data_IF_039708886849
#
_entry.id   IF_039708886849
#
_cell.length_a   1.000
_cell.length_b   1.000
_cell.length_c   1.000
_cell.angle_alpha   90.00
_cell.angle_beta   90.00
_cell.angle_gamma   90.00
#
_symmetry.space_group_name_H-M   'P 1'
#
loop_
_entity.id
_entity.type
_entity.pdbx_description
1 polymer ?
#
# COMPACT_ATOMS: atom_id res chain seq x y z
N UNK A 1 5.44 -13.77 3.37
CA UNK A 1 6.02 -13.68 4.55
C UNK A 1 6.14 -13.70 5.61
N UNK A 2 7.30 -13.96 6.41
CA UNK A 2 7.14 -14.51 7.88
C UNK A 2 7.50 -13.58 8.55
N UNK A 3 6.77 -13.81 10.14
CA UNK A 3 7.22 -12.90 11.34
C UNK A 3 8.42 -11.95 11.32
N UNK A 4 9.40 -12.50 10.93
CA UNK A 4 10.98 -11.50 11.44
C UNK A 4 10.52 -10.74 10.20
N UNK A 5 10.29 -11.11 9.38
CA UNK A 5 10.31 -10.18 7.38
C UNK A 5 9.24 -9.20 7.91
N UNK A 6 7.93 -9.44 8.33
CA UNK A 6 7.25 -8.39 9.05
C UNK A 6 7.42 -7.57 9.58
N UNK A 7 8.35 -7.79 10.91
CA UNK A 7 8.68 -6.92 12.01
C UNK A 7 9.89 -5.83 11.71
N UNK A 8 10.68 -6.52 10.23
CA UNK A 8 11.53 -5.61 10.04
C UNK A 8 10.55 -4.55 9.06
N UNK A 9 9.95 -4.91 8.40
CA UNK A 9 8.90 -3.92 7.39
C UNK A 9 8.02 -3.04 8.36
N UNK A 10 7.72 -3.27 9.54
CA UNK A 10 6.60 -2.48 9.98
C UNK A 10 7.45 -0.95 9.97
N UNK A 11 8.60 -0.72 10.15
CA UNK A 11 8.99 0.72 10.38
C UNK A 11 9.23 1.35 8.65
N UNK A 12 9.46 0.54 7.72
CA UNK A 12 8.94 1.10 7.03
C UNK A 12 7.65 1.10 5.71
N UNK A 13 6.58 0.12 6.68
CA UNK A 13 5.51 0.60 6.49
C UNK A 13 4.78 1.64 7.07
N UNK A 14 4.98 2.23 8.05
CA UNK A 14 4.83 3.36 9.14
C UNK A 14 5.17 4.67 7.98
N UNK A 15 6.57 4.38 7.62
CA UNK A 15 7.21 5.52 6.29
C UNK A 15 6.60 5.38 5.48
N UNK A 16 5.42 4.44 4.76
CA UNK A 16 4.72 4.56 3.46
C UNK A 16 5.80 4.46 2.58
N UNK A 17 7.12 3.30 2.74
CA UNK A 17 8.32 3.25 1.69
C UNK A 17 8.17 1.22 1.41
N UNK A 18 7.01 1.09 1.31
CA UNK A 18 7.12 -0.27 0.65
C UNK A 18 6.39 -0.37 -0.76
N UNK A 19 7.00 -1.26 -1.34
CA UNK A 19 6.63 -1.57 -2.80
C UNK A 19 5.20 -2.02 -2.92
N UNK A 20 4.34 -2.05 -3.76
CA UNK A 20 3.42 -2.51 -4.11
C UNK A 20 3.14 -4.11 -3.52
N UNK A 21 3.80 -4.93 -3.82
CA UNK A 21 4.11 -6.26 -3.20
C UNK A 21 4.18 -6.48 -2.31
N UNK A 22 5.66 -6.05 -1.46
CA UNK A 22 5.69 -6.18 -0.42
C UNK A 22 4.63 -5.41 0.71
N UNK A 23 3.26 -4.34 0.39
CA UNK A 23 2.69 -3.74 1.17
C UNK A 23 1.27 -4.65 1.20
N UNK A 24 0.92 -5.47 0.10
CA UNK A 24 -0.02 -6.66 0.19
C UNK A 24 0.17 -7.57 1.01
N UNK A 25 1.66 -8.05 0.51
CA UNK A 25 2.19 -9.07 1.74
C UNK A 25 2.40 -8.91 2.86
N UNK A 26 2.53 -7.45 3.18
CA UNK A 26 2.74 -6.97 4.92
C UNK A 26 1.39 -7.43 5.06
N UNK A 27 0.39 -6.49 4.65
CA UNK A 27 -1.01 -6.79 5.30
C UNK A 27 -1.57 -8.44 5.17
N UNK A 28 -1.49 -9.27 4.41
CA UNK A 28 -1.68 -10.04 4.25
C UNK A 28 -1.90 -10.85 5.67
N UNK A 29 -0.01 -10.76 5.92
CA UNK A 29 0.31 -11.24 7.51
C UNK A 29 0.07 -11.01 8.33
N UNK A 30 -0.03 -9.74 9.04
CA UNK A 30 -0.36 -8.86 9.90
C UNK A 30 -1.80 -9.24 9.97
N UNK A 31 -2.65 -9.30 8.71
CA UNK A 31 -4.60 -9.96 9.11
C UNK A 31 -4.57 -11.27 9.68
N UNK A 32 -3.14 -12.04 9.15
CA UNK A 32 -3.51 -13.32 9.57
C UNK A 32 -2.55 -13.43 10.82
N UNK A 33 -2.28 -13.04 11.53
CA UNK A 33 -1.19 -13.43 12.84
C UNK A 33 -1.20 -12.17 13.46
N UNK A 34 -1.77 -12.62 14.85
CA UNK A 34 -2.11 -11.52 16.16
C UNK A 34 -1.01 -11.00 16.69
N UNK A 35 0.22 -11.43 16.57
CA UNK A 35 1.69 -11.26 17.06
C UNK A 35 2.07 -9.91 16.84
N UNK A 36 2.13 -10.31 15.25
CA UNK A 36 2.55 -9.15 14.03
C UNK A 36 1.46 -8.00 13.84
N UNK A 37 0.49 -8.12 14.63
CA UNK A 37 -0.84 -7.14 14.63
C UNK A 37 -0.37 -5.81 15.75
N UNK A 38 -0.06 -7.09 17.22
CA UNK A 38 -0.12 -6.13 18.59
C UNK A 38 1.43 -5.64 18.05
N UNK A 39 2.75 -6.14 17.64
CA UNK A 39 4.08 -5.59 17.19
C UNK A 39 3.91 -4.28 16.26
N UNK A 40 2.98 -4.42 15.06
CA UNK A 40 2.54 -3.20 14.51
C UNK A 40 1.74 -1.90 15.37
N UNK A 41 1.22 -2.28 16.17
CA UNK A 41 0.21 -1.84 16.91
C UNK A 41 0.76 -0.88 17.87
N UNK A 42 2.08 -1.80 18.28
CA UNK A 42 3.15 -0.92 19.46
C UNK A 42 3.81 -0.01 18.89
N UNK A 43 4.75 -0.56 17.85
CA UNK A 43 5.25 0.90 16.87
C UNK A 43 4.34 1.97 16.60
N UNK A 44 3.68 1.82 15.75
CA UNK A 44 2.26 2.85 15.58
C UNK A 44 2.18 3.73 16.24
N UNK A 45 1.55 3.13 18.23
CA UNK A 45 1.91 3.90 18.89
C UNK A 45 2.96 4.50 19.68
N UNK A 46 4.04 4.06 19.25
CA UNK A 46 5.48 4.33 19.86
C UNK A 46 5.64 5.50 18.98
N UNK A 47 5.43 5.24 17.73
CA UNK A 47 5.90 6.71 16.47
C UNK A 47 4.65 7.70 16.56
N UNK A 48 3.45 7.46 16.66
CA UNK A 48 2.44 8.76 16.87
C UNK A 48 2.10 8.88 18.43
N UNK A 49 2.71 8.37 19.11
CA UNK A 49 2.05 8.33 20.87
C UNK A 49 2.92 9.94 21.69
N UNK A 50 2.80 10.64 21.05
CA UNK A 50 2.33 12.32 21.87
C UNK A 50 1.44 12.78 21.19
N UNK A 51 0.57 12.64 20.58
CA UNK A 51 -0.53 13.44 20.11
C UNK A 51 -2.06 13.82 20.88
N UNK A 52 -2.24 12.54 21.76
CA UNK A 52 -4.04 13.42 22.92
C UNK A 52 -3.92 12.13 23.83
N UNK A 53 -3.14 12.55 25.24
CA UNK A 53 -3.48 11.05 25.90
C UNK A 53 -4.46 12.22 27.16
N UNK A 54 -4.95 12.87 26.84
CA UNK A 54 -5.37 14.12 27.43
C UNK A 54 -7.40 13.72 27.66
N UNK A 55 -7.94 12.95 26.80
CA UNK A 55 -9.51 12.86 26.32
C UNK A 55 -9.68 11.94 26.90
N UNK A 56 -10.25 10.87 28.07
CA UNK A 56 -10.44 10.23 28.07
C UNK A 56 -11.45 8.94 27.59
N UNK A 57 -11.32 9.06 26.06
CA UNK A 57 -12.03 8.12 25.19
C UNK A 57 -11.32 6.68 25.02
N UNK A 58 -12.54 5.83 24.99
CA UNK A 58 -11.83 4.70 24.99
C UNK A 58 -11.16 4.27 23.53
N UNK A 59 -9.44 4.02 23.87
CA UNK A 59 -9.15 3.98 22.41
C UNK A 59 -9.25 3.17 21.49
N UNK A 60 -10.10 3.05 20.51
CA UNK A 60 -10.78 2.41 19.34
C UNK A 60 -9.67 1.87 18.04
N UNK A 61 -8.01 2.05 18.97
CA UNK A 61 -7.05 1.90 18.07
C UNK A 61 -7.30 1.23 16.72
N UNK A 62 -7.77 -0.40 17.10
CA UNK A 62 -7.97 -1.65 16.54
C UNK A 62 -8.52 -0.86 15.31
N UNK A 63 -9.65 0.36 15.14
CA UNK A 63 -10.43 0.96 13.77
C UNK A 63 -9.70 1.78 13.38
N UNK A 64 -9.07 3.07 13.99
CA UNK A 64 -8.27 3.66 12.87
C UNK A 64 -7.33 2.83 12.33
N UNK A 65 -6.38 2.03 12.84
CA UNK A 65 -5.40 1.19 12.31
C UNK A 65 -5.89 0.51 11.03
N UNK A 66 -7.19 -0.32 11.16
CA UNK A 66 -7.93 -0.78 10.13
C UNK A 66 -8.25 0.67 8.99
N UNK A 67 -8.39 1.65 9.43
CA UNK A 67 -9.23 2.61 8.57
C UNK A 67 -7.51 3.18 7.82
N UNK A 68 -6.88 3.66 8.25
CA UNK A 68 -5.31 3.52 7.97
C UNK A 68 -4.35 2.95 6.55
N UNK A 69 -4.74 1.21 7.10
CA UNK A 69 -4.17 0.03 6.38
C UNK A 69 -4.88 0.01 4.88
N UNK A 70 -6.46 0.48 5.32
CA UNK A 70 -7.53 0.35 4.16
C UNK A 70 -7.02 1.47 3.01
N UNK A 71 -6.99 2.63 3.72
CA UNK A 71 -6.52 3.95 3.21
C UNK A 71 -5.58 3.82 2.42
N UNK A 72 -4.46 3.13 2.56
CA UNK A 72 -3.23 2.74 1.92
C UNK A 72 -3.26 1.91 0.58
N UNK A 73 -3.89 0.67 1.34
CA UNK A 73 -4.18 -0.30 -0.07
C UNK A 73 -4.55 0.52 -1.28
N UNK A 74 -5.60 1.37 -1.14
CA UNK A 74 -6.38 1.98 -2.01
C UNK A 74 -5.91 2.66 -2.63
N UNK A 75 -5.09 3.70 -1.93
CA UNK A 75 -4.42 4.38 -2.55
C UNK A 75 -2.89 3.74 -3.69
N UNK A 76 -2.78 2.59 -3.27
CA UNK A 76 -1.45 1.75 -3.92
C UNK A 76 -2.73 1.15 -5.02
N UNK A 77 -3.42 0.64 -4.84
CA UNK A 77 -4.20 -0.18 -6.22
C UNK A 77 -4.55 0.82 -7.16
N UNK A 78 -4.50 2.06 -6.52
CA UNK A 78 -5.25 2.88 -8.27
C UNK A 78 -4.10 3.42 -8.50
N UNK A 79 -3.15 3.87 -8.21
CA UNK A 79 -1.94 4.05 -8.87
C UNK A 79 -0.93 2.98 -9.54
N UNK A 80 -1.37 1.88 -9.39
CA UNK A 80 -0.86 0.97 -10.56
C UNK A 80 -1.38 0.62 -11.17
N UNK A 81 -3.01 0.96 -11.32
CA UNK A 81 -4.41 0.29 -12.31
C UNK A 81 -3.67 1.45 -13.28
N UNK A 82 -3.99 2.87 -13.22
CA UNK A 82 -3.47 4.37 -13.65
C UNK A 82 -2.44 4.06 -14.86
N UNK A 83 -0.86 3.79 -14.26
CA UNK A 83 0.10 3.55 -15.03
C UNK A 83 0.40 2.52 -16.06
N UNK A 84 -0.59 1.23 -14.98
CA UNK A 84 -0.55 0.09 -16.56
C UNK A 84 -1.70 0.70 -17.68
N UNK A 85 -2.55 1.46 -17.49
CA UNK A 85 -3.33 1.98 -18.27
C UNK A 85 -3.06 2.88 -19.28
N UNK A 86 -1.76 3.68 -19.06
CA UNK A 86 -1.23 4.35 -19.63
C UNK A 86 -0.02 4.42 -20.18
N UNK A 87 0.43 3.21 -20.17
CA UNK A 87 1.01 2.20 -20.91
C UNK A 87 0.69 1.38 -21.97
N UNK A 88 -0.72 0.73 -21.80
CA UNK A 88 -1.34 0.07 -22.82
C UNK A 88 -2.18 1.30 -23.98
N UNK A 89 -1.94 2.34 -23.68
CA UNK A 89 -3.11 3.26 -24.32
C UNK A 89 -1.49 3.81 -24.78
N UNK A 90 -0.82 3.85 -24.85
CA UNK A 90 0.78 4.69 -25.52
C UNK A 90 1.17 3.59 -26.63
N UNK A 91 1.37 2.25 -26.50
CA UNK A 91 1.53 1.36 -27.35
C UNK A 91 0.35 1.43 -28.49
N UNK A 92 -1.00 1.13 -28.05
CA UNK A 92 -1.67 1.30 -29.05
C UNK A 92 -2.14 2.32 -30.02
N UNK A 93 -1.56 3.88 -29.50
CA UNK A 93 -1.22 4.63 -30.03
C UNK A 93 0.03 4.56 -31.23
N UNK A 94 0.99 3.73 -30.55
CA UNK A 94 2.02 3.86 -31.66
C UNK A 94 1.73 2.56 -32.81
N UNK A 95 1.10 1.63 -32.16
CA UNK A 95 0.26 0.83 -33.02
C UNK A 95 -0.36 1.00 -34.31
N UNK A 96 -1.49 2.07 -34.03
CA UNK A 96 -2.06 3.01 -35.05
C UNK A 96 -1.63 3.69 -36.18
N UNK A 97 -0.26 4.75 -35.56
CA UNK A 97 0.53 5.36 -36.29
C UNK A 97 1.47 4.48 -37.08
N UNK A 98 1.85 3.28 -36.61
CA UNK A 98 2.40 2.65 -37.16
C UNK A 98 2.13 2.09 -38.99
N UNK A 99 0.44 1.80 -38.42
CA UNK A 99 -0.46 0.92 -39.23
C UNK A 99 -0.67 1.34 -40.11
N UNK A 100 -1.52 3.07 -40.01
CA UNK A 100 -1.32 4.12 -40.84
C UNK A 100 -0.13 4.36 -42.12
N UNK A 101 0.83 4.53 -41.06
CA UNK A 101 1.97 4.83 -41.49
C UNK A 101 2.31 3.61 -42.87
N UNK A 102 2.25 2.29 -42.62
CA UNK A 102 2.76 1.23 -43.74
C UNK A 102 1.47 1.13 -44.62
N UNK A 103 0.06 1.15 -44.15
CA UNK A 103 -0.96 1.64 -45.12
C UNK A 103 -0.20 2.82 -46.55
N UNK A 104 -0.21 3.84 -45.79
CA UNK A 104 0.02 4.66 -46.61
C UNK A 104 1.44 4.68 -47.76
N UNK A 105 2.52 3.60 -47.05
CA UNK A 105 3.93 3.11 -48.21
C UNK A 105 3.27 2.04 -49.08
N UNK A 106 2.01 1.15 -49.43
CA UNK A 106 1.78 0.39 -49.82
C UNK A 106 0.56 0.72 -50.98
#
# INVERSE_FOLDING_TARGET
MDCKETERRISRFLANDLTGRELIQFIEHVESCESCKEELTIQYLSSEGIARLEEGKTFDLDRELTEYMHTMVRKYKLRRKIRFGILVLEILAILIIAGVFAYALL
#
